data_IF_413010662862
#
_entry.id   IF_413010662862
#
_cell.length_a   1.000
_cell.length_b   1.000
_cell.length_c   1.000
_cell.angle_alpha   90.00
_cell.angle_beta   90.00
_cell.angle_gamma   90.00
#
_symmetry.space_group_name_H-M   'P 1'
#
loop_
_entity.id
_entity.type
_entity.pdbx_description
1 polymer ?
#
# COMPACT_ATOMS: atom_id res chain seq x y z
N UNK A 1 -3.55 4.14 -14.91
CA UNK A 1 -3.39 5.44 -14.47
C UNK A 1 -4.73 6.44 -14.86
N UNK A 2 -5.48 6.88 -14.30
CA UNK A 2 -6.30 7.81 -15.20
C UNK A 2 -5.34 8.97 -15.52
N UNK A 3 -5.53 9.32 -16.73
CA UNK A 3 -4.37 9.77 -17.81
C UNK A 3 -3.05 9.63 -17.67
N UNK A 4 -2.10 10.52 -17.99
CA UNK A 4 -0.98 10.60 -18.70
C UNK A 4 0.15 10.33 -17.31
N UNK A 5 -0.21 11.06 -16.16
CA UNK A 5 0.71 11.11 -14.75
C UNK A 5 -0.16 10.71 -13.73
N UNK A 6 0.94 10.97 -12.41
CA UNK A 6 0.44 10.05 -11.24
C UNK A 6 -0.81 11.09 -10.49
N UNK A 7 -1.77 10.63 -10.07
CA UNK A 7 -3.02 10.80 -9.86
C UNK A 7 -3.13 10.57 -7.97
N UNK A 8 -3.88 11.68 -7.15
CA UNK A 8 -4.39 10.99 -5.91
C UNK A 8 -4.73 9.98 -5.61
N UNK A 9 -5.51 9.28 -6.72
CA UNK A 9 -6.12 8.16 -7.25
C UNK A 9 -5.05 7.32 -6.68
N UNK A 10 -3.97 7.07 -7.77
CA UNK A 10 -2.82 6.33 -7.85
C UNK A 10 -2.15 6.49 -6.06
N UNK A 11 -2.07 7.41 -6.18
CA UNK A 11 -1.45 7.85 -4.30
C UNK A 11 -2.62 7.11 -3.26
N UNK A 12 -3.60 7.11 -2.99
CA UNK A 12 -4.62 6.55 -2.30
C UNK A 12 -5.18 4.98 -2.44
N UNK A 13 -4.60 4.75 -3.73
CA UNK A 13 -4.18 2.90 -4.11
C UNK A 13 -2.95 2.14 -3.46
N UNK A 14 -2.11 2.79 -3.84
CA UNK A 14 -0.55 2.50 -2.44
C UNK A 14 -0.91 2.32 -1.24
N UNK A 15 -1.44 3.40 -1.05
CA UNK A 15 -1.85 3.72 0.59
C UNK A 15 -2.92 2.44 1.13
N UNK A 16 -3.84 2.28 0.52
CA UNK A 16 -5.07 1.28 0.68
C UNK A 16 -3.90 0.03 0.55
N UNK A 17 -2.95 0.02 -0.58
CA UNK A 17 -2.24 -2.12 -0.70
C UNK A 17 -1.27 -1.93 1.00
N UNK A 18 -0.81 -0.94 1.09
CA UNK A 18 0.42 -0.55 2.16
C UNK A 18 -0.38 -1.22 3.59
N UNK A 19 -1.40 -0.42 3.09
CA UNK A 19 -2.47 -0.62 4.98
C UNK A 19 -2.85 -1.85 5.12
N UNK A 20 -3.06 -2.65 3.88
CA UNK A 20 -3.85 -4.33 4.39
C UNK A 20 -2.81 -5.13 3.64
N UNK A 21 -1.68 -4.86 3.01
CA UNK A 21 -0.86 -6.03 3.53
C UNK A 21 -0.48 -5.52 4.94
N UNK A 22 0.28 -4.53 5.70
CA UNK A 22 -0.07 -4.57 7.18
C UNK A 22 -0.98 -5.09 8.11
N UNK A 23 -2.64 -5.08 7.41
CA UNK A 23 -3.64 -5.24 8.47
C UNK A 23 -3.88 -6.64 8.31
N UNK A 24 -3.59 -7.72 6.89
CA UNK A 24 -4.02 -8.78 6.93
C UNK A 24 -3.22 -9.44 5.76
N UNK A 25 -1.91 -9.62 6.59
CA UNK A 25 -1.05 -9.92 5.70
C UNK A 25 -1.43 -11.77 5.19
N UNK A 26 -1.97 -12.52 5.47
CA UNK A 26 -2.65 -13.67 4.69
C UNK A 26 -3.40 -13.96 3.87
N UNK A 27 -4.33 -12.89 3.77
CA UNK A 27 -5.23 -12.72 2.93
C UNK A 27 -4.41 -11.83 1.81
N UNK A 28 -3.71 -11.08 1.93
CA UNK A 28 -2.84 -10.58 0.34
C UNK A 28 -2.09 -11.11 -0.25
N UNK A 29 -1.58 -12.01 0.77
CA UNK A 29 -0.72 -13.06 0.05
C UNK A 29 -1.76 -14.29 -1.25
N UNK A 30 -2.48 -14.43 -0.80
CA UNK A 30 -3.25 -14.86 -1.43
C UNK A 30 -3.87 -13.93 -2.70
N UNK A 31 -5.08 -12.76 -2.16
CA UNK A 31 -5.31 -12.15 -3.26
C UNK A 31 -4.47 -11.31 -4.12
N UNK A 32 -3.57 -11.36 -3.78
CA UNK A 32 -2.20 -10.16 -4.29
C UNK A 32 -2.07 -10.65 -5.96
N UNK A 33 -2.26 -12.28 -5.86
CA UNK A 33 -1.66 -13.13 -6.99
C UNK A 33 -2.96 -13.01 -8.24
N UNK A 34 -3.78 -12.96 -7.98
CA UNK A 34 -5.03 -12.34 -8.43
C UNK A 34 -5.37 -10.81 -9.14
N UNK A 35 -4.28 -10.13 -8.40
CA UNK A 35 -4.50 -8.58 -9.10
C UNK A 35 -3.22 -7.98 -9.43
N UNK A 36 -2.61 -8.85 -10.02
CA UNK A 36 -0.83 -8.61 -10.59
C UNK A 36 -0.83 -7.10 -10.72
N UNK A 37 -1.73 -6.17 -11.90
CA UNK A 37 -1.47 -4.54 -12.08
C UNK A 37 -1.68 -3.91 -11.00
N UNK A 38 -2.50 -4.89 -9.86
CA UNK A 38 -2.33 -3.40 -8.68
C UNK A 38 -1.25 -3.75 -7.43
N UNK A 39 -0.49 -4.53 -7.52
CA UNK A 39 0.78 -4.79 -7.38
C UNK A 39 1.56 -3.82 -7.95
N UNK A 40 1.79 -4.15 -9.31
CA UNK A 40 2.52 -3.32 -10.21
C UNK A 40 2.43 -2.06 -10.45
N UNK A 41 1.07 -1.37 -9.72
CA UNK A 41 0.94 0.46 -9.29
C UNK A 41 1.64 0.78 -8.61
N UNK A 42 1.21 -0.51 -7.14
CA UNK A 42 1.97 -0.08 -6.18
C UNK A 42 3.24 0.08 -6.42
N UNK A 43 4.15 -1.06 -6.80
CA UNK A 43 5.32 -0.97 -6.98
C UNK A 43 6.03 0.51 -7.83
N UNK A 44 5.41 0.64 -8.68
CA UNK A 44 5.98 1.46 -9.67
C UNK A 44 5.44 2.60 -9.29
N UNK A 45 4.64 2.96 -7.98
CA UNK A 45 4.09 4.45 -7.11
C UNK A 45 5.87 4.55 -6.01
N UNK A 46 6.05 3.09 -5.20
CA UNK A 46 7.04 3.28 -4.00
C UNK A 46 8.10 3.64 -5.06
N UNK A 47 8.46 3.64 -6.10
CA UNK A 47 9.74 3.81 -6.91
C UNK A 47 9.59 5.42 -7.66
N UNK A 48 8.74 5.85 -7.59
CA UNK A 48 8.38 7.22 -7.99
C UNK A 48 9.24 7.89 -7.09
N UNK A 49 10.18 9.07 -7.91
CA UNK A 49 11.23 9.84 -7.16
C UNK A 49 11.03 10.31 -5.55
N UNK A 50 10.05 11.22 -5.80
CA UNK A 50 9.05 12.12 -4.93
C UNK A 50 8.68 11.47 -3.90
N UNK A 51 7.95 9.65 -3.78
CA UNK A 51 7.70 9.17 -2.89
C UNK A 51 8.49 8.20 -2.48
N UNK A 52 9.91 7.38 -2.86
CA UNK A 52 10.96 7.24 -2.64
C UNK A 52 11.26 8.14 -1.86
N UNK A 53 11.60 9.43 -1.59
CA UNK A 53 12.36 10.25 -0.75
C UNK A 53 11.35 10.64 0.63
N UNK A 54 10.03 10.02 0.44
CA UNK A 54 8.97 10.57 1.47
C UNK A 54 9.05 9.58 2.43
N UNK A 55 8.95 7.64 1.60
CA UNK A 55 9.09 6.99 2.24
C UNK A 55 10.45 6.39 2.66
N UNK A 56 11.56 7.42 2.50
CA UNK A 56 12.91 7.21 3.05
C UNK A 56 13.21 8.46 4.42
N UNK A 57 12.25 8.94 4.46
CA UNK A 57 12.44 10.08 5.13
C UNK A 57 11.52 9.18 6.85
N UNK A 58 11.97 10.51 8.15
CA UNK A 58 11.70 9.90 9.01
C UNK A 58 10.20 10.87 9.40
N UNK A 59 9.52 11.06 7.90
CA UNK A 59 7.74 11.47 7.99
C UNK A 59 6.95 10.82 8.16
N UNK A 60 7.12 9.50 7.38
CA UNK A 60 6.38 8.67 6.92
C UNK A 60 6.20 7.61 8.50
N UNK A 61 4.75 8.13 9.08
CA UNK A 61 4.45 7.24 10.13
C UNK A 61 4.22 5.79 10.19
N UNK A 62 4.84 4.26 10.82
CA UNK A 62 4.82 3.39 10.88
C UNK A 62 3.26 3.20 10.59
N UNK A 63 2.79 1.86 10.22
CA UNK A 63 1.13 1.42 10.44
C UNK A 63 1.64 0.69 11.88
N UNK A 64 0.35 0.97 12.80
CA UNK A 64 0.59 0.59 14.20
C UNK A 64 -1.19 0.46 14.81
N UNK A 65 -1.18 0.18 16.45
CA UNK A 65 -2.66 -0.19 16.42
C UNK A 65 -3.40 0.88 17.10
N UNK A 66 -3.12 2.04 16.42
CA UNK A 66 -3.80 3.51 16.80
C UNK A 66 -4.49 3.91 15.14
N UNK A 67 -4.05 3.25 14.34
CA UNK A 67 -4.50 3.74 13.67
C UNK A 67 -5.51 3.10 12.39
N UNK A 68 -6.27 3.40 11.08
CA UNK A 68 -6.97 3.03 10.45
C UNK A 68 -6.71 1.04 10.00
N UNK A 69 -5.44 1.04 9.48
CA UNK A 69 -5.10 -0.45 9.15
C UNK A 69 -4.60 -0.87 10.14
N UNK A 70 -5.05 -2.14 11.12
CA UNK A 70 -4.98 -2.62 11.91
C UNK A 70 -4.72 -4.20 12.07
N UNK A 71 -3.97 -4.71 12.68
CA UNK A 71 -3.30 -6.64 12.51
C UNK A 71 -4.22 -6.97 13.41
N UNK A 72 -5.47 -7.82 12.63
CA UNK A 72 -6.18 -8.14 14.06
C UNK A 72 -6.03 -10.11 13.62
N UNK A 73 -4.98 -10.81 14.05
CA UNK A 73 -4.86 -12.33 13.39
C UNK A 73 -6.31 -13.27 13.36
N UNK A 74 -7.26 -12.96 14.23
CA UNK A 74 -8.54 -13.40 14.54
C UNK A 74 -9.39 -13.11 13.11
N UNK A 75 -8.81 -12.12 12.48
CA UNK A 75 -9.49 -11.28 11.28
C UNK A 75 -9.11 -11.88 9.59
N UNK A 76 -7.90 -11.73 10.18
CA UNK A 76 -6.65 -12.59 8.95
C UNK A 76 -6.52 -13.88 8.41
N UNK A 77 -7.18 -14.03 7.35
CA UNK A 77 -7.23 -15.87 6.92
C UNK A 77 -7.06 -15.78 5.66
#
# INVERSE_FOLDING_TARGET
>A
MAGGGLTYMDLSMFQLIEGLRYAFPKAMARIEKKHAGLVELHDRIAQHPPIARYLASGRRIPFNEQGIFRHYAELDR
#
